data_IF_307856545845
#
_entry.id   IF_307856545845
#
_cell.length_a   1.000
_cell.length_b   1.000
_cell.length_c   1.000
_cell.angle_alpha   90.00
_cell.angle_beta   90.00
_cell.angle_gamma   90.00
#
_symmetry.space_group_name_H-M   'P 1'
#
loop_
_entity.id
_entity.type
_entity.pdbx_description
1 polymer ?
#
# COMPACT_ATOMS: atom_id res chain seq x y z
N UNK A 1 5.56 10.07 -13.87
CA UNK A 1 4.67 9.23 -13.07
C UNK A 1 4.27 8.04 -13.24
N UNK A 2 4.12 7.55 -14.55
CA UNK A 2 4.75 5.95 -14.67
C UNK A 2 5.80 5.31 -14.03
N UNK A 3 6.76 6.00 -13.54
CA UNK A 3 7.86 5.69 -12.85
C UNK A 3 7.80 5.27 -11.37
N UNK A 4 6.94 6.31 -10.77
CA UNK A 4 6.19 6.11 -9.79
C UNK A 4 5.30 4.68 -9.59
N UNK A 5 4.82 4.42 -10.41
CA UNK A 5 3.67 3.65 -10.04
C UNK A 5 4.33 2.26 -10.56
N UNK A 6 5.42 1.86 -11.10
CA UNK A 6 6.10 0.82 -11.06
C UNK A 6 6.72 0.59 -9.84
N UNK A 7 7.41 1.73 -9.07
CA UNK A 7 7.89 1.46 -7.90
C UNK A 7 6.97 1.17 -7.00
N UNK A 8 6.05 1.85 -6.68
CA UNK A 8 4.71 1.48 -5.88
C UNK A 8 4.02 0.02 -6.51
N UNK A 9 3.75 -0.53 -7.53
CA UNK A 9 3.40 -1.93 -7.30
C UNK A 9 4.50 -2.62 -6.90
N UNK A 10 5.90 -2.43 -7.59
CA UNK A 10 6.99 -3.40 -6.91
C UNK A 10 6.76 -4.09 -5.83
N UNK A 11 7.04 -2.50 -4.78
CA UNK A 11 6.48 -2.81 -3.25
C UNK A 11 5.53 -3.17 -2.92
N UNK A 12 4.30 -3.00 -3.30
CA UNK A 12 3.02 -3.83 -3.15
C UNK A 12 3.16 -5.21 -3.33
N UNK A 13 3.62 -5.67 -4.81
CA UNK A 13 3.73 -7.10 -4.78
C UNK A 13 4.65 -8.05 -4.05
N UNK A 14 5.84 -7.12 -3.20
CA UNK A 14 6.74 -8.01 -2.45
C UNK A 14 6.14 -7.94 -1.16
N UNK A 15 4.82 -6.91 -1.17
CA UNK A 15 4.39 -7.25 0.46
C UNK A 15 3.70 -8.55 0.40
N UNK A 16 2.66 -8.74 -0.78
CA UNK A 16 1.30 -9.76 -1.36
C UNK A 16 2.31 -10.79 -0.60
N UNK A 17 3.58 -10.98 -1.59
CA UNK A 17 4.37 -12.15 -1.63
C UNK A 17 4.78 -12.37 -0.40
N UNK A 18 4.92 -11.07 0.42
CA UNK A 18 5.84 -11.71 1.99
C UNK A 18 4.26 -12.40 2.69
N UNK A 19 3.28 -11.70 2.48
CA UNK A 19 1.93 -11.98 3.48
C UNK A 19 1.67 -13.66 3.08
N UNK A 20 1.76 -13.80 1.50
CA UNK A 20 1.36 -15.10 1.29
C UNK A 20 1.76 -16.41 1.88
N UNK A 21 3.80 -15.76 2.01
CA UNK A 21 4.90 -16.90 2.63
C UNK A 21 4.49 -16.61 4.47
N UNK A 22 3.63 -15.50 5.07
CA UNK A 22 4.15 -15.59 6.09
C UNK A 22 2.39 -16.85 6.71
N UNK A 23 1.56 -16.65 5.94
CA UNK A 23 0.41 -17.35 5.91
C UNK A 23 0.89 -19.20 5.95
N UNK A 24 1.97 -19.22 5.46
CA UNK A 24 1.93 -20.82 5.66
C UNK A 24 2.90 -21.54 6.90
N UNK A 25 3.61 -19.86 7.51
CA UNK A 25 4.89 -20.12 8.30
C UNK A 25 4.35 -20.92 9.81
N UNK A 26 4.51 -21.99 10.65
CA UNK A 26 3.99 -21.91 12.07
C UNK A 26 4.86 -21.61 12.97
N UNK A 27 5.68 -21.08 12.65
CA UNK A 27 6.69 -20.69 14.05
C UNK A 27 6.39 -19.13 14.24
N UNK A 28 5.88 -19.15 14.96
CA UNK A 28 5.49 -18.00 16.01
C UNK A 28 6.42 -16.69 15.62
N UNK A 29 8.19 -16.78 16.23
CA UNK A 29 8.74 -16.19 15.65
C UNK A 29 9.28 -15.51 14.30
N UNK A 30 9.46 -16.97 12.99
CA UNK A 30 9.48 -16.42 12.03
C UNK A 30 8.40 -15.76 11.12
N UNK A 31 7.18 -16.39 11.65
CA UNK A 31 5.85 -15.31 11.35
C UNK A 31 5.75 -13.54 11.43
N UNK A 32 6.14 -13.60 13.00
CA UNK A 32 6.22 -11.86 13.07
C UNK A 32 7.51 -11.51 12.19
N UNK A 33 8.33 -12.05 12.02
CA UNK A 33 9.53 -11.17 11.64
C UNK A 33 8.84 -10.69 9.86
N UNK A 34 8.44 -11.98 9.29
CA UNK A 34 7.78 -11.75 8.42
C UNK A 34 6.87 -10.93 8.07
N UNK A 35 5.83 -10.82 9.06
CA UNK A 35 5.02 -9.71 8.92
C UNK A 35 5.72 -8.28 9.25
N UNK A 36 6.85 -7.79 10.11
CA UNK A 36 7.16 -7.01 10.05
C UNK A 36 7.84 -6.42 8.64
N UNK A 37 8.53 -7.30 8.03
CA UNK A 37 8.96 -7.17 6.70
C UNK A 37 7.78 -6.54 5.69
N UNK A 38 6.46 -7.54 5.80
CA UNK A 38 5.16 -7.21 5.06
C UNK A 38 5.22 -5.72 5.70
N UNK A 39 4.83 -5.11 6.52
CA UNK A 39 4.45 -3.79 6.62
C UNK A 39 5.69 -2.86 6.37
N UNK A 40 7.12 -3.02 6.40
CA UNK A 40 7.87 -2.46 6.00
C UNK A 40 7.54 -2.53 4.56
N UNK A 41 7.36 -3.34 3.57
CA UNK A 41 7.22 -3.12 2.20
C UNK A 41 6.00 -2.73 1.78
N UNK A 42 4.76 -2.60 2.42
CA UNK A 42 3.70 -2.19 2.27
C UNK A 42 4.07 -0.28 2.52
N UNK A 43 4.50 -0.14 3.41
CA UNK A 43 4.28 1.15 3.57
C UNK A 43 5.18 1.77 3.06
N UNK A 44 6.07 1.01 2.34
CA UNK A 44 7.60 1.74 1.19
C UNK A 44 6.29 2.00 -0.01
N UNK A 45 5.32 1.25 -0.53
CA UNK A 45 5.07 1.73 -1.28
C UNK A 45 3.96 3.00 -1.37
N UNK A 46 3.49 3.67 -0.41
CA UNK A 46 2.78 4.72 0.04
C UNK A 46 3.09 6.01 -0.96
N UNK A 47 4.39 5.79 -0.42
CA UNK A 47 5.60 7.07 -1.12
C UNK A 47 5.32 7.72 -2.58
N UNK A 48 5.38 6.56 -3.37
CA UNK A 48 5.60 6.13 -4.52
C UNK A 48 4.31 6.65 -5.40
N UNK A 49 3.49 5.75 -4.77
CA UNK A 49 1.97 5.99 -5.40
C UNK A 49 1.41 7.05 -4.65
N UNK A 50 1.67 7.89 -3.53
CA UNK A 50 1.44 9.63 -3.80
C UNK A 50 1.87 10.33 -4.62
N UNK A 51 2.75 10.26 -5.27
CA UNK A 51 3.35 10.92 -6.32
C UNK A 51 3.11 10.88 -7.24
N UNK A 52 2.75 9.23 -7.71
CA UNK A 52 2.01 8.95 -8.74
C UNK A 52 0.76 9.72 -8.44
N UNK A 53 -0.14 9.66 -7.58
CA UNK A 53 -1.16 10.19 -7.59
C UNK A 53 -1.58 11.63 -7.84
N UNK A 54 -0.91 12.38 -7.19
CA UNK A 54 -0.36 13.88 -7.43
C UNK A 54 0.20 14.13 -8.83
N UNK A 55 0.72 13.76 -9.25
CA UNK A 55 1.22 14.08 -10.82
C UNK A 55 0.33 13.41 -11.96
N UNK A 56 -0.62 12.56 -11.65
CA UNK A 56 -1.26 11.81 -13.01
C UNK A 56 -2.32 12.90 -13.12
N UNK A 57 -2.82 13.34 -14.53
CA UNK A 57 -4.26 13.91 -14.97
C UNK A 57 -4.97 13.04 -15.31
N UNK A 58 -4.54 12.13 -16.01
CA UNK A 58 -5.62 11.19 -16.30
C UNK A 58 -6.65 10.57 -15.16
N UNK A 59 -7.92 10.27 -14.93
CA UNK A 59 -8.66 9.90 -14.05
C UNK A 59 -8.53 8.55 -13.52
N UNK A 60 -8.67 7.73 -14.84
CA UNK A 60 -8.35 6.08 -14.56
C UNK A 60 -7.19 5.87 -13.64
N UNK A 61 -6.33 6.65 -14.29
CA UNK A 61 -4.88 6.14 -13.59
C UNK A 61 -5.08 6.89 -11.84
N UNK A 62 -5.57 7.75 -11.28
CA UNK A 62 -5.67 8.36 -10.33
C UNK A 62 -6.17 7.41 -9.95
N UNK A 63 -7.65 6.58 -10.30
CA UNK A 63 -8.49 5.89 -9.67
C UNK A 63 -7.84 4.40 -9.37
N UNK A 64 -7.28 4.17 -10.01
CA UNK A 64 -6.01 2.75 -9.85
C UNK A 64 -5.44 3.33 -8.56
N UNK A 65 -4.43 4.03 -8.71
CA UNK A 65 -3.11 4.45 -7.80
C UNK A 65 -4.04 4.48 -6.29
N UNK A 66 -5.08 5.15 -6.26
CA UNK A 66 -5.65 5.53 -5.09
C UNK A 66 -6.48 4.40 -4.56
N UNK A 67 -6.98 3.30 -5.62
CA UNK A 67 -6.92 1.70 -5.09
C UNK A 67 -6.06 1.07 -4.40
N UNK A 68 -4.72 1.05 -4.85
CA UNK A 68 -4.07 0.45 -4.12
C UNK A 68 -3.37 1.59 -2.69
N UNK A 69 -3.10 2.78 -2.76
CA UNK A 69 -3.02 3.82 -1.65
C UNK A 69 -4.41 3.41 -0.62
N UNK A 70 -5.77 3.65 -1.04
CA UNK A 70 -6.47 2.85 0.01
C UNK A 70 -6.24 1.41 0.90
N UNK A 71 -5.73 0.63 0.41
CA UNK A 71 -5.53 -0.99 0.48
C UNK A 71 -4.33 -0.64 0.79
N UNK A 72 -3.05 -0.14 0.80
CA UNK A 72 -1.96 0.09 1.91
C UNK A 72 -2.44 0.68 3.49
N UNK A 73 -3.03 1.46 2.90
CA UNK A 73 -3.24 2.62 4.06
C UNK A 73 -4.42 2.17 5.10
N UNK A 74 -5.20 1.08 4.48
CA UNK A 74 -6.36 0.46 5.70
C UNK A 74 -5.27 0.15 6.27
N UNK A 75 -4.41 -1.30 5.96
CA UNK A 75 -3.38 -2.20 7.11
C UNK A 75 -3.07 -0.82 8.27
N UNK A 76 -3.11 0.18 7.79
CA UNK A 76 -2.22 1.19 8.72
C UNK A 76 -3.51 2.09 9.44
N UNK A 77 -4.35 2.24 9.09
CA UNK A 77 -5.29 3.08 9.74
C UNK A 77 -5.63 3.57 11.25
N UNK A 78 -5.34 2.65 12.27
CA UNK A 78 -5.58 2.38 13.08
C UNK A 78 -4.20 2.97 13.87
N UNK A 79 -2.90 2.73 12.92
CA UNK A 79 -1.67 3.44 13.75
C UNK A 79 -1.78 4.91 14.35
N UNK A 80 -2.07 5.87 13.22
CA UNK A 80 -2.01 7.52 13.65
C UNK A 80 -3.16 8.07 13.03
N UNK A 81 -3.72 9.06 13.17
CA UNK A 81 -5.01 9.67 13.09
C UNK A 81 -4.47 9.89 10.90
N UNK A 82 -3.27 10.19 10.54
CA UNK A 82 -2.57 10.66 9.64
C UNK A 82 -2.68 9.68 8.70
N UNK A 83 -2.62 8.34 9.40
CA UNK A 83 -3.32 7.13 8.16
C UNK A 83 -4.48 7.10 8.14
N UNK A 84 -5.14 7.14 9.01
CA UNK A 84 -6.86 7.19 8.86
C UNK A 84 -7.50 8.07 7.71
N UNK A 85 -6.47 9.14 7.66
CA UNK A 85 -6.89 10.50 6.68
C UNK A 85 -6.86 10.16 5.58
N UNK A 86 -5.41 9.42 5.46
CA UNK A 86 -5.04 8.76 4.14
C UNK A 86 -6.14 8.04 3.37
N UNK A 87 -6.49 7.18 4.28
CA UNK A 87 -7.34 5.77 3.95
C UNK A 87 -8.35 6.27 3.96
N UNK A 88 -9.14 7.61 4.28
CA UNK A 88 -10.56 7.72 3.82
C UNK A 88 -10.34 8.60 2.40
N UNK A 89 -9.31 9.67 2.60
CA UNK A 89 -8.92 10.94 1.27
C UNK A 89 -9.12 9.54 0.16
N UNK A 90 -8.11 8.58 0.06
CA UNK A 90 -7.73 7.55 -1.23
C UNK A 90 -8.91 6.70 -1.59
N UNK A 91 -9.93 6.31 -0.60
CA UNK A 91 -11.18 5.48 -0.68
C UNK A 91 -12.25 6.28 -1.22
N UNK A 92 -12.20 7.95 -1.10
CA UNK A 92 -12.75 8.32 -1.39
C UNK A 92 -12.89 8.78 -2.88
N UNK A 93 -11.44 8.75 -3.28
CA UNK A 93 -10.77 8.57 -4.42
C UNK A 93 -11.51 8.05 -5.61
N UNK A 94 -11.69 6.09 -5.14
CA UNK A 94 -11.79 5.08 -5.89
C UNK A 94 -13.26 5.36 -6.35
N UNK A 95 -14.08 6.07 -4.99
CA UNK A 95 -15.36 5.35 -5.11
C UNK A 95 -16.61 6.10 -5.91
N UNK A 96 -15.91 6.76 -6.16
CA UNK A 96 -16.83 7.68 -7.13
C UNK A 96 -18.09 7.27 -6.54
#
# INVERSE_FOLDING_TARGET
>A
EFGYIGEGIHFYNLAVAIQDKASLESDDAKYMAMMGEFETALKSCIAPFEKAFELSSDPEVKSSVAEYLKNACFRFRTESPEMQAKYEKYAAATGK
#
